data_IF_524794332091
#
_entry.id   IF_524794332091
#
_cell.length_a   1.000
_cell.length_b   1.000
_cell.length_c   1.000
_cell.angle_alpha   90.00
_cell.angle_beta   90.00
_cell.angle_gamma   90.00
#
_symmetry.space_group_name_H-M   'P 1'
#
loop_
_entity.id
_entity.type
_entity.pdbx_description
1 polymer ?
#
# COMPACT_ATOMS: atom_id res chain seq x y z
N UNK A 1 -6.20 9.02 -2.87
CA UNK A 1 -5.70 8.80 -1.51
C UNK A 1 -4.55 7.01 -1.61
N UNK A 2 -3.54 7.15 -0.99
CA UNK A 2 -2.87 6.11 -0.75
C UNK A 2 -2.59 6.29 1.33
N UNK A 3 -2.67 4.41 1.31
CA UNK A 3 -1.91 4.22 2.53
C UNK A 3 -1.32 3.75 2.62
N UNK A 4 0.28 3.36 3.74
CA UNK A 4 1.28 2.57 3.58
C UNK A 4 1.46 2.24 5.32
N UNK A 5 2.25 1.07 5.29
CA UNK A 5 2.58 1.07 6.70
C UNK A 5 4.01 0.23 7.03
N UNK A 6 4.67 0.52 7.76
CA UNK A 6 6.26 0.18 7.73
C UNK A 6 5.47 -1.58 8.47
N UNK A 7 5.71 -2.55 7.57
CA UNK A 7 6.22 -3.90 8.47
C UNK A 7 7.28 -4.20 9.34
N UNK A 8 6.84 -3.82 10.48
CA UNK A 8 7.72 -3.90 11.39
C UNK A 8 6.95 -5.02 12.39
N UNK A 9 7.41 -5.56 13.52
CA UNK A 9 6.66 -6.27 15.22
C UNK A 9 5.67 -4.61 15.69
N UNK A 10 5.37 -3.63 15.35
CA UNK A 10 5.00 -2.64 15.84
C UNK A 10 3.48 -2.38 15.29
N UNK A 11 3.82 -2.15 13.95
CA UNK A 11 2.80 -1.27 12.53
C UNK A 11 2.72 -0.38 13.20
N UNK A 12 3.50 0.98 13.85
CA UNK A 12 3.19 2.22 14.28
C UNK A 12 3.42 3.21 13.40
N UNK A 13 4.22 2.86 12.22
CA UNK A 13 4.73 3.91 11.13
C UNK A 13 4.05 3.68 10.29
N UNK A 14 2.87 4.50 9.85
CA UNK A 14 2.06 5.01 8.62
C UNK A 14 2.21 5.94 8.03
N UNK A 15 1.87 5.83 6.89
CA UNK A 15 1.84 7.06 6.09
C UNK A 15 0.67 6.89 5.22
N UNK A 16 -0.14 8.37 4.80
CA UNK A 16 -1.33 8.63 4.75
C UNK A 16 -1.18 9.89 3.52
N UNK A 17 -1.06 9.22 2.47
CA UNK A 17 -1.43 10.21 1.32
C UNK A 17 -2.55 10.77 0.64
N UNK A 18 -2.91 12.31 0.50
CA UNK A 18 -3.78 12.42 0.13
C UNK A 18 -3.67 13.71 -1.16
N UNK A 19 -4.16 12.99 -2.57
CA UNK A 19 -3.39 13.67 -3.85
C UNK A 19 -3.96 14.59 -4.80
N UNK A 20 -4.25 15.51 -5.18
CA UNK A 20 -4.88 16.82 -6.01
C UNK A 20 -4.97 15.46 -7.05
N UNK A 21 -6.25 15.30 -7.46
CA UNK A 21 -6.48 14.94 -9.14
C UNK A 21 -5.85 15.28 -10.07
N UNK A 22 -5.28 14.23 -11.09
CA UNK A 22 -4.58 14.81 -12.73
C UNK A 22 -5.18 14.84 -13.75
N UNK A 23 -6.43 14.46 -13.38
CA UNK A 23 -7.42 14.57 -14.89
C UNK A 23 -8.94 15.40 -14.52
N UNK A 24 -9.44 15.56 -15.18
CA UNK A 24 -10.61 15.88 -15.32
C UNK A 24 -11.83 14.55 -14.99
N UNK A 25 -11.18 13.14 -15.94
CA UNK A 25 -11.86 12.38 -15.93
C UNK A 25 -12.15 11.74 -14.18
N UNK A 26 -12.97 11.45 -14.09
CA UNK A 26 -13.33 10.59 -12.86
C UNK A 26 -14.76 10.00 -13.09
N UNK A 27 -14.87 8.62 -11.88
CA UNK A 27 -15.79 7.85 -11.96
C UNK A 27 -16.61 7.73 -10.56
N UNK A 28 -17.85 8.66 -10.90
CA UNK A 28 -18.54 8.94 -9.25
C UNK A 28 -18.47 8.10 -8.27
N UNK A 29 -18.86 6.81 -8.51
CA UNK A 29 -18.89 5.72 -7.83
C UNK A 29 -17.94 4.98 -7.10
N UNK A 30 -16.76 5.29 -7.61
CA UNK A 30 -15.27 5.02 -7.70
C UNK A 30 -15.07 6.16 -6.48
N UNK A 31 -14.83 7.36 -6.51
CA UNK A 31 -14.73 8.25 -5.64
C UNK A 31 -15.50 8.29 -4.50
N UNK A 32 -16.96 8.08 -4.30
CA UNK A 32 -17.89 7.73 -3.40
C UNK A 32 -17.33 6.89 -2.00
N UNK A 33 -16.39 6.29 -2.70
CA UNK A 33 -16.13 4.89 -1.90
C UNK A 33 -15.34 5.58 -1.01
N UNK A 34 -14.45 6.51 -1.09
CA UNK A 34 -13.26 7.44 -0.88
C UNK A 34 -13.94 8.07 0.56
N UNK A 35 -14.85 8.40 0.33
CA UNK A 35 -15.60 8.96 1.36
C UNK A 35 -15.32 10.78 1.23
N UNK A 36 -14.63 11.00 -0.04
CA UNK A 36 -14.65 12.72 -0.52
C UNK A 36 -15.04 12.71 -1.64
N UNK A 37 -15.79 14.38 -1.64
CA UNK A 37 -16.05 15.10 -2.73
C UNK A 37 -15.10 15.23 -4.04
N UNK A 38 -15.73 15.53 -4.70
CA UNK A 38 -14.78 15.76 -6.14
C UNK A 38 -13.77 17.30 -5.90
N UNK A 39 -14.61 18.33 -5.19
CA UNK A 39 -14.36 19.53 -4.32
C UNK A 39 -13.00 19.01 -3.57
N UNK A 40 -13.62 18.65 -2.40
CA UNK A 40 -12.09 17.73 -1.27
C UNK A 40 -11.17 17.72 -2.60
N UNK A 41 -11.16 16.59 -3.00
CA UNK A 41 -9.72 15.89 -4.12
C UNK A 41 -8.78 17.36 -4.37
N UNK A 42 -9.56 18.31 -5.15
CA UNK A 42 -9.43 18.95 -5.66
C UNK A 42 -8.19 20.81 -4.62
N UNK A 43 -8.81 20.13 -3.44
CA UNK A 43 -7.95 21.25 -2.61
C UNK A 43 -6.69 20.16 -1.96
N UNK A 44 -6.69 18.85 -1.63
CA UNK A 44 -5.61 17.93 -1.88
C UNK A 44 -4.33 18.75 -2.32
N UNK A 45 -3.33 18.29 -1.47
CA UNK A 45 -1.64 18.50 -2.00
C UNK A 45 -1.42 18.56 -3.50
N UNK A 46 -0.52 19.04 -4.63
CA UNK A 46 -0.17 18.80 -5.43
C UNK A 46 0.62 16.85 -5.41
N UNK A 47 0.20 16.07 -6.30
CA UNK A 47 0.81 14.95 -6.38
C UNK A 47 2.34 14.51 -6.49
N UNK A 48 3.25 15.65 -7.16
CA UNK A 48 4.74 15.46 -6.55
C UNK A 48 4.97 15.82 -5.45
N UNK A 49 4.24 16.68 -4.61
CA UNK A 49 4.76 16.60 -3.34
C UNK A 49 4.46 15.91 -2.18
N UNK A 50 3.08 15.18 -2.55
CA UNK A 50 2.78 14.07 -1.99
C UNK A 50 4.01 12.16 -1.96
N UNK A 51 4.41 12.87 -3.11
CA UNK A 51 5.31 11.50 -4.05
C UNK A 51 6.15 11.55 -3.26
N UNK A 52 6.56 12.58 -3.27
CA UNK A 52 8.33 13.33 -2.62
C UNK A 52 8.31 13.29 -1.13
N UNK A 53 7.22 13.54 -0.31
CA UNK A 53 6.88 12.70 1.10
C UNK A 53 6.68 11.98 1.08
N UNK A 54 6.20 11.08 0.39
CA UNK A 54 6.52 9.51 0.44
C UNK A 54 7.54 8.55 0.42
N UNK A 55 8.39 9.44 -0.63
CA UNK A 55 9.86 9.07 -0.64
C UNK A 55 10.28 9.23 0.50
N UNK A 56 10.42 10.48 0.77
CA UNK A 56 11.05 10.62 2.24
C UNK A 56 10.74 9.87 3.21
N UNK A 57 9.50 9.88 3.59
CA UNK A 57 9.19 8.92 4.65
C UNK A 57 9.88 7.30 4.01
N UNK A 58 9.77 7.15 3.17
CA UNK A 58 10.46 5.34 2.66
C UNK A 58 12.00 5.03 3.28
N UNK A 59 13.05 6.42 2.65
CA UNK A 59 14.39 6.51 2.95
C UNK A 59 14.65 6.74 3.95
N UNK A 60 13.60 7.61 5.02
CA UNK A 60 14.04 7.35 6.61
C UNK A 60 13.26 6.27 7.47
N UNK A 61 12.80 5.66 6.84
CA UNK A 61 11.93 4.32 7.80
C UNK A 61 12.63 2.75 7.39
N UNK A 62 12.93 3.18 6.02
CA UNK A 62 13.69 1.50 5.38
C UNK A 62 15.11 0.97 5.27
N UNK A 63 15.54 0.49 5.98
CA UNK A 63 17.38 0.31 5.54
C UNK A 63 17.74 -0.64 4.52
N UNK A 64 18.05 -0.05 3.69
CA UNK A 64 18.71 -0.62 1.90
C UNK A 64 17.14 0.10 1.48
N UNK A 65 17.02 -1.09 0.22
CA UNK A 65 15.92 -1.10 -0.78
C UNK A 65 14.33 -1.41 0.06
N UNK A 66 13.93 -0.53 -0.12
CA UNK A 66 12.05 -0.92 0.27
C UNK A 66 11.79 -2.11 -0.80
N UNK A 67 10.96 -2.90 -0.52
CA UNK A 67 9.96 -3.85 -1.07
C UNK A 67 8.68 -3.80 -0.95
N UNK A 68 7.61 -3.23 -1.87
CA UNK A 68 5.97 -3.00 -1.67
C UNK A 68 5.61 -4.31 -2.11
N UNK A 69 4.95 -4.74 -1.13
CA UNK A 69 3.75 -5.76 -1.08
C UNK A 69 2.18 -5.31 -0.38
N UNK A 70 1.34 -5.83 -1.27
CA UNK A 70 -0.13 -5.54 -0.94
C UNK A 70 -0.99 -6.94 -1.33
N UNK A 71 -2.12 -6.25 -1.10
CA UNK A 71 -3.37 -7.55 -1.63
C UNK A 71 -3.91 -6.88 -2.94
N UNK A 72 -4.03 -6.23 -3.38
CA UNK A 72 -4.49 -5.88 -4.73
C UNK A 72 -3.26 -5.68 -5.34
N UNK A 73 -2.15 -6.41 -5.65
CA UNK A 73 -0.68 -5.87 -6.09
C UNK A 73 -0.81 -5.30 -7.61
N UNK A 74 -1.69 -5.92 -8.02
CA UNK A 74 -2.01 -5.81 -9.23
C UNK A 74 -2.37 -4.19 -9.81
N UNK A 75 -3.36 -3.96 -8.89
CA UNK A 75 -4.25 -2.70 -9.02
C UNK A 75 -3.11 -1.03 -7.95
N UNK A 76 -2.35 -1.69 -7.28
CA UNK A 76 -2.01 -0.76 -6.19
C UNK A 76 -0.53 -0.15 -7.03
N UNK A 77 0.14 -1.65 -7.35
CA UNK A 77 1.73 -1.48 -7.61
C UNK A 77 1.20 -0.39 -9.01
N UNK A 78 0.60 -0.89 -9.78
CA UNK A 78 0.52 0.17 -11.03
C UNK A 78 0.06 1.84 -10.60
N UNK A 79 -0.59 2.34 -9.75
CA UNK A 79 -0.38 2.98 -9.28
C UNK A 79 0.26 4.22 -8.75
N UNK A 80 1.36 3.68 -7.71
CA UNK A 80 2.64 3.66 -7.32
C UNK A 80 3.47 3.74 -7.79
N UNK A 81 4.07 2.68 -8.56
CA UNK A 81 5.42 2.95 -9.89
C UNK A 81 4.76 3.87 -10.51
N UNK A 82 3.62 4.28 -11.38
CA UNK A 82 3.44 4.98 -12.24
C UNK A 82 3.79 6.30 -11.69
N UNK A 83 3.50 7.07 -10.45
CA UNK A 83 3.08 7.94 -9.54
C UNK A 83 4.83 8.13 -9.17
N UNK A 84 5.43 7.75 -9.10
CA UNK A 84 6.77 7.77 -8.57
C UNK A 84 7.71 7.88 -9.96
N UNK A 85 7.74 7.37 -10.86
CA UNK A 85 8.13 7.49 -12.01
C UNK A 85 7.92 9.08 -12.86
N UNK A 86 6.48 9.09 -12.84
CA UNK A 86 5.96 10.69 -13.39
C UNK A 86 6.61 11.61 -13.06
N UNK A 87 6.24 11.54 -11.49
CA UNK A 87 6.59 12.86 -10.85
C UNK A 87 7.73 13.00 -10.33
N UNK A 88 8.64 12.02 -10.03
CA UNK A 88 10.66 12.18 -9.23
C UNK A 88 10.86 11.02 -10.31
N UNK A 89 11.08 10.47 -11.41
CA UNK A 89 11.61 10.03 -12.15
C UNK A 89 12.27 8.83 -11.72
N UNK A 90 12.23 8.36 -10.41
CA UNK A 90 12.64 7.06 -9.50
C UNK A 90 11.61 6.93 -8.82
N UNK A 91 11.39 4.86 -9.00
CA UNK A 91 10.85 4.47 -7.43
C UNK A 91 11.72 4.00 -6.54
N UNK A 92 11.54 4.14 -5.36
CA UNK A 92 12.36 4.02 -4.08
C UNK A 92 12.35 2.15 -3.82
N UNK A 93 10.91 1.96 -4.30
CA UNK A 93 10.89 0.28 -4.22
C UNK A 93 11.49 -0.56 -5.37
N UNK A 94 12.26 0.22 -7.14
CA UNK A 94 12.63 -0.71 -7.76
C UNK A 94 11.43 -1.40 -8.97
N UNK A 95 11.55 -1.91 -9.43
CA UNK A 95 11.18 -2.73 -10.87
C UNK A 95 9.69 -3.76 -10.11
N UNK A 96 9.94 -4.15 -8.93
CA UNK A 96 9.31 -5.26 -8.79
C UNK A 96 8.18 -5.13 -7.91
N UNK A 97 7.08 -5.47 -7.02
CA UNK A 97 6.36 -5.64 -6.20
C UNK A 97 5.89 -7.33 -5.65
N UNK A 98 5.38 -7.86 -4.40
CA UNK A 98 5.26 -8.86 -4.47
C UNK A 98 3.96 -8.37 -3.75
N UNK A 99 2.87 -10.10 -4.23
CA UNK A 99 1.53 -10.15 -4.15
C UNK A 99 1.02 -10.78 -3.15
N UNK A 100 0.61 -10.08 -2.03
CA UNK A 100 0.43 -10.87 -0.36
C UNK A 100 -1.09 -12.29 -1.02
N UNK A 101 -1.88 -12.07 -1.98
CA UNK A 101 -2.31 -13.22 -2.17
C UNK A 101 -1.81 -14.28 -2.85
N UNK A 102 -0.99 -14.07 -3.39
CA UNK A 102 -0.48 -14.90 -3.64
C UNK A 102 0.86 -15.62 -3.37
N UNK A 103 1.34 -14.90 -2.59
CA UNK A 103 2.35 -15.77 -1.31
C UNK A 103 1.46 -16.52 -0.43
N UNK A 104 0.30 -16.03 -0.05
CA UNK A 104 -0.45 -17.00 0.98
C UNK A 104 -0.89 -18.07 0.08
N UNK A 105 -1.53 -18.02 -1.14
CA UNK A 105 -1.99 -19.33 -1.79
C UNK A 105 -0.95 -20.53 -2.14
N UNK A 106 0.21 -19.83 -2.45
CA UNK A 106 1.56 -20.22 -2.44
C UNK A 106 1.95 -21.16 -1.38
N UNK A 107 1.66 -20.97 0.17
CA UNK A 107 2.17 -21.39 0.92
C UNK A 107 1.19 -22.48 2.17
N UNK A 108 -0.28 -21.96 1.53
CA UNK A 108 -0.88 -23.23 1.68
C UNK A 108 -1.40 -23.87 0.33
N UNK A 109 -0.99 -24.07 -0.67
CA UNK A 109 -0.91 -24.47 -1.79
C UNK A 109 -2.55 -24.80 -2.36
N UNK A 110 -3.07 -23.62 -1.92
CA UNK A 110 -4.36 -24.07 -2.41
C UNK A 110 -4.92 -22.44 -3.16
N UNK A 111 -5.57 -22.38 -4.25
CA UNK A 111 -5.59 -21.48 -5.20
C UNK A 111 -6.98 -21.23 -5.10
N UNK A 112 -7.67 -21.20 -4.23
CA UNK A 112 -8.83 -20.70 -3.66
C UNK A 112 -9.47 -20.39 -2.75
N UNK A 113 -8.02 -20.53 -1.77
CA UNK A 113 -8.08 -19.75 -0.60
C UNK A 113 -7.67 -18.26 -0.87
N UNK A 114 -8.00 -17.31 0.74
CA UNK A 114 -7.31 -16.29 1.19
C UNK A 114 -7.15 -15.83 2.24
N UNK A 115 -6.08 -14.99 2.30
CA UNK A 115 -5.82 -14.66 4.17
C UNK A 115 -6.55 -13.21 4.64
N UNK A 116 -7.71 -13.37 3.76
CA UNK A 116 -8.56 -12.44 4.98
C UNK A 116 -8.93 -12.31 5.90
N UNK A 117 -9.36 -13.58 7.12
CA UNK A 117 -9.46 -14.14 8.06
C UNK A 117 -8.63 -13.83 8.75
N UNK A 118 -7.13 -13.18 8.29
CA UNK A 118 -6.06 -13.25 9.06
C UNK A 118 -5.72 -11.48 9.79
N UNK A 119 -6.52 -10.44 9.17
CA UNK A 119 -6.68 -9.05 9.69
C UNK A 119 -7.29 -8.98 10.23
N UNK A 120 -6.87 -8.45 11.68
CA UNK A 120 -7.21 -7.94 12.89
C UNK A 120 -7.74 -6.33 13.18
N UNK A 121 -6.95 -5.94 12.46
CA UNK A 121 -7.47 -4.17 11.99
C UNK A 121 -8.53 -4.46 11.50
N UNK A 122 -9.92 -3.31 11.32
CA UNK A 122 -10.96 -3.91 10.78
C UNK A 122 -10.79 -3.33 9.50
N UNK A 123 -11.46 -3.54 8.70
CA UNK A 123 -11.53 -2.77 7.29
C UNK A 123 -13.00 -1.63 7.29
N UNK A 124 -12.15 -0.53 6.83
CA UNK A 124 -12.72 0.74 7.77
C UNK A 124 -13.18 1.81 6.47
N UNK A 125 -12.33 0.96 4.85
CA UNK A 125 -12.29 1.95 4.09
C UNK A 125 -10.93 2.88 3.63
N UNK A 126 -10.73 2.95 5.48
CA UNK A 126 -9.79 3.86 5.09
C UNK A 126 -8.14 3.63 4.87
N UNK A 127 -7.53 3.78 3.46
CA UNK A 127 -6.87 2.84 3.10
C UNK A 127 -5.34 2.88 4.35
N UNK A 128 -4.99 3.60 5.53
CA UNK A 128 -4.07 2.93 6.25
C UNK A 128 -4.15 1.97 7.18
N UNK A 129 -5.97 1.62 7.45
CA UNK A 129 -6.25 0.17 8.07
C UNK A 129 -5.93 -0.95 7.61
N UNK A 130 -6.69 -0.43 6.01
CA UNK A 130 -6.12 -1.58 4.59
C UNK A 130 -5.14 -1.98 4.54
N UNK A 131 -4.40 -0.99 4.82
CA UNK A 131 -2.45 -1.34 4.28
C UNK A 131 -2.18 -2.25 6.20
N UNK A 132 -2.74 -1.80 7.37
CA UNK A 132 -2.25 -2.77 8.84
C UNK A 132 -3.02 -3.99 8.78
N UNK A 133 -3.95 -4.20 8.02
CA UNK A 133 -4.61 -5.44 7.84
C UNK A 133 -3.88 -6.22 6.92
N UNK A 134 -3.12 -5.82 6.34
CA UNK A 134 -2.86 -6.66 5.12
C UNK A 134 -0.99 -7.41 6.10
N UNK A 135 -0.75 -5.80 6.72
CA UNK A 135 0.53 -6.26 7.29
C UNK A 135 0.52 -7.04 8.82
N UNK A 136 -0.61 -7.18 9.00
CA UNK A 136 -1.22 -7.86 10.49
C UNK A 136 -1.08 -9.58 9.90
N UNK A 137 -1.68 -9.82 8.77
CA UNK A 137 -1.56 -10.95 8.05
C UNK A 137 -0.44 -11.73 7.36
N UNK A 138 0.70 -10.98 7.26
CA UNK A 138 2.04 -11.18 6.44
C UNK A 138 2.54 -11.06 7.66
N UNK A 139 2.71 -10.84 8.65
CA UNK A 139 3.40 -11.59 9.76
C UNK A 139 3.08 -12.20 10.74
N UNK A 140 1.82 -12.90 10.15
CA UNK A 140 0.97 -13.98 10.90
C UNK A 140 1.20 -15.14 9.73
N UNK A 141 1.17 -14.91 8.47
CA UNK A 141 1.51 -15.80 7.44
C UNK A 141 3.69 -16.27 7.65
N UNK A 142 3.78 -15.09 7.94
CA UNK A 142 5.70 -15.25 8.06
C UNK A 142 5.38 -16.36 9.26
N UNK A 143 5.26 -15.91 11.04
CA UNK A 143 5.54 -17.27 11.66
C UNK A 143 4.62 -18.16 11.44
N UNK A 144 3.39 -18.73 10.53
CA UNK A 144 3.48 -19.86 10.76
C UNK A 144 3.59 -20.55 9.87
N UNK A 145 4.38 -20.26 9.01
CA UNK A 145 4.95 -20.81 7.87
C UNK A 145 6.95 -20.46 7.80
N UNK A 146 7.34 -20.12 9.19
CA UNK A 146 8.36 -19.69 9.10
C UNK A 146 9.65 -19.35 7.99
N UNK A 147 8.27 -18.02 7.44
CA UNK A 147 9.32 -17.36 6.11
C UNK A 147 10.19 -16.39 6.25
N UNK A 148 11.08 -16.82 5.76
CA UNK A 148 12.70 -15.67 5.55
C UNK A 148 12.53 -14.30 4.98
N UNK A 149 11.67 -13.71 5.62
CA UNK A 149 10.89 -12.54 5.50
C UNK A 149 11.64 -10.92 6.05
N UNK A 150 12.79 -10.31 5.33
CA UNK A 150 13.08 -9.03 6.50
C UNK A 150 12.14 -7.90 6.74
N UNK A 151 12.02 -7.85 7.54
CA UNK A 151 11.42 -6.56 8.43
C UNK A 151 12.08 -5.06 8.94
N UNK A 152 13.67 -5.24 8.44
CA UNK A 152 14.49 -3.93 8.59
C UNK A 152 14.10 -2.77 7.90
#
# INVERSE_FOLDING_TARGET
>A
SFGAVLVDDHLDKTFYGQLQPISEKWIPEALAVSGFSREETLAFDAPQKVMQDFANWIKEHSKGQAVFISDNNGFDWMFICWYFHHFLEKNPFGHSSQNLGSLYKGVVKDMFQNFKHLRVTKHTHHPVDDAKGNAEALLTIKKAFDLKISLK
#
